data_IF_115894287003
#
_entry.id   IF_115894287003
#
_cell.length_a   1.000
_cell.length_b   1.000
_cell.length_c   1.000
_cell.angle_alpha   90.00
_cell.angle_beta   90.00
_cell.angle_gamma   90.00
#
_symmetry.space_group_name_H-M   'P 1'
#
loop_
_entity.id
_entity.type
_entity.pdbx_description
1 polymer ?
#
# COMPACT_ATOMS: atom_id res chain seq x y z
N UNK A 1 -9.15 22.82 -14.05
CA UNK A 1 -8.30 21.57 -14.32
C UNK A 1 -6.83 21.23 -13.39
N UNK A 2 -5.80 22.35 -13.35
CA UNK A 2 -5.24 22.30 -12.80
C UNK A 2 -5.16 22.35 -11.14
N UNK A 3 -6.62 22.57 -10.61
CA UNK A 3 -7.21 22.31 -9.44
C UNK A 3 -7.68 21.27 -9.06
N UNK A 4 -8.10 20.44 -9.95
CA UNK A 4 -8.64 18.72 -10.03
C UNK A 4 -7.24 18.20 -9.52
N UNK A 5 -6.01 18.42 -10.67
CA UNK A 5 -4.78 17.58 -11.16
C UNK A 5 -4.08 17.60 -9.58
N UNK A 6 -4.31 19.11 -9.19
CA UNK A 6 -3.59 19.13 -7.56
C UNK A 6 -4.00 18.69 -6.43
N UNK A 7 -5.68 18.41 -6.55
CA UNK A 7 -6.41 17.90 -5.96
C UNK A 7 -6.03 16.05 -5.49
N UNK A 8 -6.12 16.08 -6.78
CA UNK A 8 -5.94 14.33 -6.80
C UNK A 8 -4.61 13.78 -6.52
N UNK A 9 -3.55 14.28 -7.11
CA UNK A 9 -1.89 13.84 -7.48
C UNK A 9 -1.75 13.99 -5.75
N UNK A 10 -1.99 14.90 -4.87
CA UNK A 10 -0.87 14.56 -4.18
C UNK A 10 -1.44 13.93 -2.78
N UNK A 11 -2.71 13.57 -2.88
CA UNK A 11 -3.60 12.16 -2.13
C UNK A 11 -2.71 10.87 -2.81
N UNK A 12 -2.94 10.58 -3.98
CA UNK A 12 -2.26 9.40 -4.37
C UNK A 12 -0.92 9.72 -3.89
N UNK A 13 -0.37 10.08 -4.29
CA UNK A 13 1.82 10.01 -3.96
C UNK A 13 1.64 9.99 -2.56
N UNK A 14 0.61 11.35 -1.42
CA UNK A 14 0.91 10.38 -0.48
C UNK A 14 0.62 8.92 0.37
N UNK A 15 -0.34 8.34 -0.09
CA UNK A 15 -0.38 7.18 -0.25
C UNK A 15 0.44 6.10 -0.73
N UNK A 16 0.73 6.25 -1.84
CA UNK A 16 2.35 5.12 -2.11
C UNK A 16 3.66 6.02 -0.75
N UNK A 17 3.40 6.87 -0.12
CA UNK A 17 4.69 7.22 0.74
C UNK A 17 4.21 6.34 1.09
N UNK A 18 3.09 5.74 2.15
CA UNK A 18 2.25 5.35 3.28
C UNK A 18 2.84 3.81 3.22
N UNK A 19 2.55 3.35 1.76
CA UNK A 19 3.22 2.39 1.49
C UNK A 19 4.55 1.76 1.29
N UNK A 20 5.13 2.83 1.12
CA UNK A 20 6.81 2.76 0.78
C UNK A 20 7.16 2.69 2.76
N UNK A 21 6.96 3.29 3.12
CA UNK A 21 7.26 3.29 4.70
C UNK A 21 7.04 2.36 5.70
N UNK A 22 5.58 1.27 5.62
CA UNK A 22 5.74 0.18 5.59
C UNK A 22 6.20 -0.76 5.31
N UNK A 23 6.66 -0.92 3.57
CA UNK A 23 7.65 -1.63 2.82
C UNK A 23 9.02 -1.63 4.25
N UNK A 24 9.19 -0.84 4.23
CA UNK A 24 10.89 -0.69 4.81
C UNK A 24 10.59 -0.79 6.21
N UNK A 25 9.43 -1.23 6.77
CA UNK A 25 9.70 -0.89 8.15
C UNK A 25 9.03 -0.24 9.10
N UNK A 26 9.08 1.43 8.41
CA UNK A 26 9.09 2.67 8.93
C UNK A 26 7.55 2.56 9.41
N UNK A 27 7.22 1.98 10.40
CA UNK A 27 5.40 2.11 10.81
C UNK A 27 5.24 3.09 11.46
N UNK A 28 6.31 3.80 12.61
CA UNK A 28 5.45 4.97 13.06
C UNK A 28 5.57 6.14 11.77
N UNK A 29 6.57 6.01 10.78
CA UNK A 29 6.47 7.24 9.44
C UNK A 29 5.13 6.89 9.24
N UNK A 30 4.86 5.75 8.94
CA UNK A 30 3.33 5.28 7.96
C UNK A 30 2.24 5.96 8.74
N UNK A 31 1.91 5.81 10.26
CA UNK A 31 0.76 6.53 10.85
C UNK A 31 1.22 7.38 10.93
N UNK A 32 2.67 8.42 11.24
CA UNK A 32 2.02 9.61 11.18
C UNK A 32 1.61 10.23 9.85
N UNK A 33 1.82 9.57 8.71
CA UNK A 33 1.26 10.27 7.56
C UNK A 33 -0.46 9.86 6.88
N UNK A 34 -0.03 8.65 7.46
CA UNK A 34 -1.94 8.39 7.96
C UNK A 34 -2.92 9.20 8.50
N UNK A 35 -2.48 9.25 9.89
CA UNK A 35 -2.88 10.36 10.53
C UNK A 35 -2.99 11.58 9.58
N UNK A 36 -2.00 12.48 8.85
CA UNK A 36 -2.06 13.76 8.01
C UNK A 36 -2.99 13.59 7.24
N UNK A 37 -3.05 12.41 6.30
CA UNK A 37 -3.78 11.98 5.03
C UNK A 37 -5.65 12.16 5.89
N UNK A 38 -5.87 11.20 7.12
CA UNK A 38 -7.22 11.76 8.01
C UNK A 38 -7.75 12.80 8.23
N UNK A 39 -6.66 14.17 8.96
CA UNK A 39 -7.06 15.11 8.97
C UNK A 39 -6.92 15.80 7.84
N UNK A 40 -6.81 15.55 6.78
CA UNK A 40 -6.97 16.40 5.28
C UNK A 40 -8.07 15.92 4.55
N UNK A 41 -9.19 15.16 5.61
CA UNK A 41 -10.08 14.45 5.12
C UNK A 41 -10.41 12.97 4.27
N UNK A 42 -8.93 12.37 4.08
CA UNK A 42 -9.19 11.44 3.24
C UNK A 42 -9.88 10.81 3.89
N UNK A 43 -10.71 9.75 2.85
CA UNK A 43 -11.98 8.67 3.76
C UNK A 43 -10.74 7.28 3.92
N UNK A 44 -10.90 6.72 5.20
CA UNK A 44 -10.10 5.78 5.81
C UNK A 44 -10.22 4.63 4.74
N UNK A 45 -11.80 4.52 4.44
CA UNK A 45 -11.77 3.46 3.63
C UNK A 45 -11.10 3.20 2.30
N UNK A 46 -11.31 4.35 1.98
CA UNK A 46 -10.18 4.74 0.34
C UNK A 46 -8.92 4.59 0.74
N UNK A 47 -8.31 5.08 1.91
CA UNK A 47 -6.97 4.78 1.97
C UNK A 47 -6.29 3.60 2.10
N UNK A 48 -6.92 2.62 2.91
CA UNK A 48 -6.94 1.19 3.07
C UNK A 48 -6.79 0.06 2.05
N UNK A 49 -7.77 1.11 1.15
CA UNK A 49 -8.05 0.24 -0.08
C UNK A 49 -7.11 0.66 -1.44
N UNK A 50 -6.54 1.87 -1.08
CA UNK A 50 -5.53 2.11 -2.00
C UNK A 50 -4.23 1.42 -1.49
N UNK A 51 -3.53 1.06 -0.27
CA UNK A 51 -2.67 0.00 0.49
C UNK A 51 -2.78 -1.16 0.04
N UNK A 52 -3.78 -1.88 0.46
CA UNK A 52 -3.88 -3.08 -0.45
C UNK A 52 -3.36 -3.51 -1.93
N UNK A 53 -4.29 -2.29 -2.18
CA UNK A 53 -3.87 -2.63 -3.57
C UNK A 53 -2.27 -2.42 -4.10
N UNK A 54 -1.55 -1.23 -3.48
CA UNK A 54 -0.42 -1.23 -3.53
C UNK A 54 0.46 -2.75 -2.96
N UNK A 55 0.20 -2.96 -1.85
CA UNK A 55 0.70 -4.50 -1.62
C UNK A 55 0.62 -5.39 -2.10
N UNK A 56 -0.60 -5.64 -3.09
CA UNK A 56 -1.10 -6.74 -3.92
C UNK A 56 -0.32 -6.18 -5.19
N UNK A 57 -0.14 -5.19 -5.68
CA UNK A 57 0.87 -4.87 -6.85
C UNK A 57 2.19 -5.68 -6.79
N UNK A 58 3.10 -5.25 -5.42
CA UNK A 58 4.18 -5.61 -5.00
C UNK A 58 3.96 -6.92 -4.80
N UNK A 59 3.23 -7.86 -4.22
CA UNK A 59 3.31 -9.58 -4.42
C UNK A 59 3.09 -9.85 -5.95
N UNK A 60 2.53 -9.42 -6.68
CA UNK A 60 1.97 -9.95 -8.02
C UNK A 60 3.44 -10.27 -8.66
N UNK A 61 4.35 -9.02 -8.50
CA UNK A 61 5.54 -8.57 -8.93
C UNK A 61 6.23 -9.69 -8.86
N UNK A 62 6.20 -9.89 -6.91
CA UNK A 62 7.41 -11.03 -6.32
C UNK A 62 6.83 -11.95 -7.34
N UNK A 63 5.72 -12.57 -7.31
CA UNK A 63 4.97 -14.09 -7.43
C UNK A 63 5.80 -13.80 -8.70
N UNK A 64 5.47 -13.35 -10.04
CA UNK A 64 5.53 -13.67 -11.02
C UNK A 64 7.15 -13.60 -11.22
N UNK A 65 7.59 -12.93 -10.77
CA UNK A 65 9.04 -13.06 -10.87
C UNK A 65 9.63 -14.43 -10.53
N UNK A 66 8.91 -14.73 -9.51
CA UNK A 66 9.64 -16.17 -9.12
C UNK A 66 8.97 -17.53 -10.14
N UNK A 67 8.22 -17.12 -10.47
CA UNK A 67 7.71 -18.20 -11.48
C UNK A 67 8.52 -18.03 -13.10
N UNK A 68 9.50 -16.87 -12.92
CA UNK A 68 10.23 -16.92 -13.88
C UNK A 68 9.82 -15.92 -14.98
N UNK A 69 8.88 -15.18 -14.84
CA UNK A 69 8.48 -13.97 -15.73
C UNK A 69 8.96 -12.67 -15.52
N UNK A 70 9.61 -12.19 -16.23
CA UNK A 70 10.42 -10.93 -16.63
C UNK A 70 9.83 -9.61 -17.43
N UNK A 71 9.06 -10.06 -18.20
CA UNK A 71 8.84 -9.16 -18.89
C UNK A 71 7.52 -8.02 -18.64
N UNK A 72 7.86 -6.72 -18.41
CA UNK A 72 7.28 -5.55 -17.69
C UNK A 72 6.62 -5.39 -17.46
N UNK A 73 5.35 -5.57 -19.51
CA UNK A 73 4.52 -5.49 -19.97
C UNK A 73 3.46 -6.46 -19.43
N UNK A 74 3.81 -8.24 -19.55
CA UNK A 74 3.40 -8.81 -19.14
C UNK A 74 2.99 -8.69 -17.24
N UNK A 75 3.85 -8.35 -16.75
CA UNK A 75 3.99 -8.52 -15.65
C UNK A 75 2.88 -7.31 -14.63
N UNK A 76 2.90 -6.27 -14.97
CA UNK A 76 1.82 -5.17 -15.42
C UNK A 76 0.33 -5.02 -15.78
N UNK A 77 0.40 -5.96 -16.80
CA UNK A 77 -0.80 -6.31 -16.87
C UNK A 77 -1.72 -7.42 -16.19
N UNK A 78 -0.72 -7.83 -15.60
CA UNK A 78 -1.31 -9.45 -14.56
C UNK A 78 -1.80 -8.78 -13.08
N UNK A 79 -0.52 -8.24 -12.86
CA UNK A 79 -0.86 -7.19 -11.97
C UNK A 79 -1.86 -5.80 -11.40
N UNK A 80 -2.35 -6.13 -12.77
CA UNK A 80 -3.24 -4.44 -12.96
C UNK A 80 -3.20 -3.03 -12.84
N UNK A 81 -1.27 -3.35 -13.36
CA UNK A 81 -0.84 -1.65 -13.08
C UNK A 81 -0.79 -0.84 -14.31
N UNK A 82 -1.64 -0.02 -14.75
CA UNK A 82 -1.73 0.50 -15.87
C UNK A 82 -0.55 0.87 -16.75
N UNK A 83 0.70 1.67 -16.19
CA UNK A 83 2.00 1.40 -16.68
C UNK A 83 3.53 0.76 -16.30
N UNK A 84 3.75 0.08 -17.49
CA UNK A 84 4.29 -1.00 -17.53
C UNK A 84 5.93 -0.38 -16.64
N UNK A 85 6.05 0.75 -17.03
CA UNK A 85 7.41 1.44 -16.38
C UNK A 85 7.55 1.54 -14.90
N UNK A 86 6.24 1.47 -14.46
CA UNK A 86 5.90 1.39 -12.80
C UNK A 86 6.86 0.07 -12.22
N UNK A 87 7.09 -1.16 -13.16
CA UNK A 87 7.75 -2.10 -12.64
C UNK A 87 8.96 -2.05 -12.56
N UNK A 88 9.97 -1.25 -13.03
CA UNK A 88 11.35 -0.76 -12.75
C UNK A 88 11.49 -0.36 -11.32
N UNK A 89 10.33 0.89 -11.16
CA UNK A 89 10.05 1.06 -9.92
C UNK A 89 10.15 0.28 -8.82
N UNK A 90 9.16 -0.23 -8.60
CA UNK A 90 8.87 -1.32 -7.79
C UNK A 90 10.12 -2.63 -7.56
N UNK A 91 10.65 -2.93 -8.29
CA UNK A 91 11.64 -3.67 -8.46
C UNK A 91 12.55 -3.39 -7.79
N UNK A 92 12.55 -1.99 -7.59
CA UNK A 92 13.77 -1.42 -6.87
C UNK A 92 13.24 -1.00 -5.84
N UNK A 93 11.82 -0.96 -5.23
CA UNK A 93 11.33 -1.19 -3.78
C UNK A 93 11.25 -1.99 -3.02
N UNK A 94 11.40 -3.31 -4.09
CA UNK A 94 11.51 -4.95 -3.00
C UNK A 94 12.59 -5.48 -3.22
N UNK A 95 14.16 -4.73 -3.32
CA UNK A 95 14.97 -5.32 -2.68
C UNK A 95 15.16 -5.49 -1.56
N UNK A 96 15.27 -6.51 -1.06
CA UNK A 96 15.59 -7.28 0.12
C UNK A 96 14.14 -7.04 0.88
N UNK A 97 13.32 -7.02 0.21
CA UNK A 97 12.24 -7.81 0.70
C UNK A 97 11.49 -8.97 0.58
N UNK A 98 10.56 -9.87 1.37
CA UNK A 98 10.49 -11.18 1.37
C UNK A 98 9.28 -11.15 1.37
N UNK A 99 9.01 -12.36 0.43
CA UNK A 99 7.54 -12.54 -0.24
C UNK A 99 6.55 -12.53 1.31
N UNK A 100 6.76 -13.56 2.20
CA UNK A 100 6.16 -13.51 3.75
C UNK A 100 6.12 -11.95 4.26
N UNK A 101 6.94 -11.35 4.23
CA UNK A 101 6.73 -9.95 4.86
C UNK A 101 5.37 -9.06 4.12
N UNK A 102 5.70 -9.22 2.57
CA UNK A 102 4.82 -8.86 1.90
C UNK A 102 3.23 -9.53 2.09
N UNK A 103 3.22 -10.75 2.55
CA UNK A 103 1.74 -11.40 2.73
C UNK A 103 1.17 -10.84 4.21
N UNK A 104 2.47 -10.88 5.27
CA UNK A 104 2.19 -10.23 6.54
C UNK A 104 1.57 -9.07 6.75
N UNK A 105 2.00 -8.03 5.73
CA UNK A 105 1.42 -6.56 5.70
C UNK A 105 0.14 -6.31 4.82
N UNK A 106 0.09 -7.48 4.10
CA UNK A 106 -1.53 -7.54 3.45
C UNK A 106 -2.52 -8.10 4.09
N UNK A 107 -2.05 -9.09 5.25
CA UNK A 107 -2.86 -9.28 6.52
C UNK A 107 -3.44 -8.32 7.48
N UNK A 108 -2.41 -7.70 7.54
CA UNK A 108 -2.46 -6.41 8.61
C UNK A 108 -3.30 -5.37 8.28
N UNK A 109 -3.40 -5.06 6.49
CA UNK A 109 -3.75 -4.11 6.25
C UNK A 109 -5.83 -4.47 5.81
N UNK A 110 -5.49 -5.81 5.55
CA UNK A 110 -7.15 -6.74 5.54
C UNK A 110 -7.74 -6.43 6.79
N UNK A 111 -7.06 -6.47 7.73
CA UNK A 111 -7.94 -6.35 9.14
C UNK A 111 -7.93 -5.22 9.96
N UNK A 112 -7.30 -3.96 9.11
CA UNK A 112 -7.71 -2.72 9.34
C UNK A 112 -8.64 -1.97 8.34
N UNK A 113 -8.85 -3.04 7.36
CA UNK A 113 -10.01 -3.05 6.26
C UNK A 113 -11.31 -3.17 6.94
N UNK A 114 -11.52 -4.19 7.61
CA UNK A 114 -12.15 -5.35 8.68
C UNK A 114 -13.18 -4.54 9.73
N UNK A 115 -11.81 -3.90 10.19
CA UNK A 115 -12.12 -3.44 11.52
C UNK A 115 -13.45 -1.85 11.24
N UNK A 116 -12.38 -1.71 10.48
CA UNK A 116 -12.94 -0.10 9.57
C UNK A 116 -14.39 -0.16 9.14
N UNK A 117 -14.76 -1.64 8.70
CA UNK A 117 -16.00 -1.75 8.44
C UNK A 117 -17.32 -2.12 9.69
N UNK A 118 -16.32 -2.48 10.53
CA UNK A 118 -17.23 -3.19 11.24
C UNK A 118 -17.57 -1.57 12.81
N UNK A 119 -16.96 -0.83 12.42
CA UNK A 119 -17.62 0.43 12.60
C UNK A 119 -15.97 1.27 13.77
N UNK A 120 -15.03 0.73 13.43
CA UNK A 120 -14.20 1.14 14.68
C UNK A 120 -13.44 2.34 13.91
N UNK A 121 -13.10 2.82 15.58
CA UNK A 121 -12.64 4.31 15.06
C UNK A 121 -11.23 4.32 14.11
N UNK A 122 -10.72 5.23 13.32
CA UNK A 122 -10.00 4.67 11.82
C UNK A 122 -8.81 5.23 12.68
N UNK A 123 -8.70 5.99 13.55
CA UNK A 123 -7.02 5.95 14.12
C UNK A 123 -6.63 4.84 15.31
N UNK A 124 -7.61 4.32 15.64
CA UNK A 124 -7.81 3.03 16.21
C UNK A 124 -7.46 1.72 15.57
N UNK A 125 -7.84 1.67 14.26
CA UNK A 125 -7.96 0.63 13.61
C UNK A 125 -6.89 0.60 12.74
N UNK A 126 -6.00 1.69 12.32
CA UNK A 126 -4.82 1.74 12.02
C UNK A 126 -3.65 1.42 12.21
N UNK A 127 -3.74 2.03 14.16
CA UNK A 127 -2.54 1.47 14.74
C UNK A 127 -2.75 0.37 15.34
N UNK A 128 -3.51 -0.19 15.52
CA UNK A 128 -3.79 -1.53 16.61
C UNK A 128 -3.16 -2.66 15.34
N UNK A 129 -3.88 -2.25 13.72
CA UNK A 129 -3.60 -3.27 13.09
C UNK A 129 -2.03 -3.32 11.94
N UNK A 130 -1.55 -1.99 12.41
CA UNK A 130 -0.48 -1.74 11.53
C UNK A 130 0.99 -1.90 12.60
N UNK A 131 0.57 -2.20 13.94
CA UNK A 131 1.00 -2.46 14.98
C UNK A 131 1.80 -3.88 15.50
N UNK A 132 0.71 -4.51 14.46
CA UNK A 132 0.56 -6.13 15.16
C UNK A 132 0.49 -6.52 16.07
N UNK A 133 -0.48 -6.53 17.27
CA UNK A 133 -1.27 -6.84 17.98
C UNK A 133 -0.10 -8.14 18.53
N UNK A 134 -0.70 -8.88 17.46
CA UNK A 134 -0.65 -10.45 17.87
C UNK A 134 1.26 -10.89 18.04
N UNK A 135 1.75 -9.77 17.62
CA UNK A 135 2.99 -9.62 17.27
C UNK A 135 3.63 -10.65 16.42
#
# INVERSE_FOLDING_TARGET
VAAVKALAGPAHQNALAVGEALLTGDVGGALTQIDGLMAANEPPLRLVASLVSQLRGWLWLTLLEQSGEQDPTVIAKAAGIGNPKRIYVMRKQLRGVRPQRLLKLLGRLLDVEAALKLGSQADVAFRDGLLGQSG
#
